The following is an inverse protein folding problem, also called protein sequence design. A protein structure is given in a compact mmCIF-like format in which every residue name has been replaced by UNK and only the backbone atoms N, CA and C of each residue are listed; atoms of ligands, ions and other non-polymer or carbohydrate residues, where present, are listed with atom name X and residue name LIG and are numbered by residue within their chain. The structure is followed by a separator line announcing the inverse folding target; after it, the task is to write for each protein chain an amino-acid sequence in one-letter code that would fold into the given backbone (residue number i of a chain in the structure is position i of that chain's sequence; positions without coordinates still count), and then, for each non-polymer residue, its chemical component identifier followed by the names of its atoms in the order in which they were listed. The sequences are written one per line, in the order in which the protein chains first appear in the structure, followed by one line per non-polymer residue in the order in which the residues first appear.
data_IF_120008846927
#
_entry.id   IF_120008846927
#
_cell.length_a   1.000
_cell.length_b   1.000
_cell.length_c   1.000
_cell.angle_alpha   90.00
_cell.angle_beta   90.00
_cell.angle_gamma   90.00
#
_symmetry.space_group_name_H-M   'P 1'
#
loop_
_entity.id
_entity.type
_entity.pdbx_description
1 polymer ?
#
# COMPACT_ATOMS: atom_id res chain seq x y z
N UNK A 1 -10.85 14.82 1.72
CA UNK A 1 -10.48 14.37 3.51
C UNK A 1 -10.48 15.02 4.54
N UNK A 2 -11.19 14.28 5.53
CA UNK A 2 -12.43 14.76 6.35
C UNK A 2 -11.67 14.62 7.99
N UNK A 3 -10.27 15.35 7.89
CA UNK A 3 -10.61 15.54 9.63
C UNK A 3 -10.75 16.85 10.03
N UNK A 4 -12.34 16.50 11.10
CA UNK A 4 -12.73 17.65 11.50
C UNK A 4 -11.93 18.39 12.37
N UNK A 5 -10.30 18.29 12.56
CA UNK A 5 -9.19 19.07 13.26
C UNK A 5 -8.05 18.37 12.87
N UNK A 6 -7.90 19.22 11.81
CA UNK A 6 -6.59 19.17 11.16
C UNK A 6 -4.92 17.96 12.20
N UNK A 7 -5.12 19.11 12.96
CA UNK A 7 -4.03 19.07 14.53
C UNK A 7 -4.26 17.45 15.01
N UNK A 8 -5.48 16.90 14.91
CA UNK A 8 -5.84 16.07 15.86
C UNK A 8 -5.77 14.78 15.34
N UNK A 9 -4.55 14.20 15.82
CA UNK A 9 -4.53 12.64 14.89
C UNK A 9 -5.60 11.61 15.49
N UNK A 10 -6.08 11.83 16.66
CA UNK A 10 -7.40 11.13 17.12
C UNK A 10 -8.69 11.17 16.50
N UNK A 11 -8.93 12.28 15.73
CA UNK A 11 -9.87 12.92 14.75
C UNK A 11 -9.81 12.24 13.05
N UNK A 12 -8.74 11.42 12.74
CA UNK A 12 -8.93 10.68 11.34
C UNK A 12 -9.60 9.75 11.00
N UNK A 13 -10.76 9.84 11.46
CA UNK A 13 -11.60 8.78 11.47
C UNK A 13 -12.04 7.89 10.80
N UNK A 14 -12.12 8.97 9.47
CA UNK A 14 -12.53 8.40 7.73
C UNK A 14 -11.40 8.57 6.75
N UNK A 15 -10.00 8.26 7.02
CA UNK A 15 -8.84 8.46 6.51
C UNK A 15 -9.15 7.53 4.98
N UNK A 16 -9.35 7.56 4.00
CA UNK A 16 -9.14 6.99 3.01
C UNK A 16 -7.21 7.27 2.75
N UNK A 17 -6.11 6.40 2.66
CA UNK A 17 -5.16 6.85 1.99
C UNK A 17 -4.72 7.66 1.00
N UNK A 18 -3.83 8.67 1.39
CA UNK A 18 -4.08 9.88 0.36
C UNK A 18 -2.49 9.86 -0.07
N UNK A 19 -2.90 9.97 -1.71
CA UNK A 19 -1.81 9.91 -2.73
C UNK A 19 -1.26 11.27 -2.60
N UNK A 20 -1.55 12.57 -2.17
CA UNK A 20 -1.17 14.24 -2.45
C UNK A 20 0.06 14.50 -2.45
N UNK A 21 0.79 13.74 -1.35
CA UNK A 21 2.11 14.13 -1.66
C UNK A 21 3.07 13.77 -2.63
N UNK A 22 2.73 12.22 -2.97
CA UNK A 22 3.11 11.67 -3.64
C UNK A 22 2.91 12.17 -5.07
N UNK A 23 1.73 12.32 -5.55
CA UNK A 23 1.10 12.97 -6.74
C UNK A 23 1.74 14.57 -6.52
N UNK A 24 2.00 15.16 -5.76
CA UNK A 24 2.36 16.60 -5.70
C UNK A 24 3.63 16.46 -6.27
N UNK A 25 4.60 15.99 -5.31
CA UNK A 25 5.92 15.59 -5.95
C UNK A 25 6.37 14.84 -7.36
N UNK A 26 5.25 14.31 -7.82
CA UNK A 26 5.44 13.74 -8.90
C UNK A 26 5.18 14.92 -10.44
N UNK A 27 4.27 15.64 -9.59
CA UNK A 27 4.29 16.70 -10.95
C UNK A 27 5.26 17.69 -10.48
N UNK A 28 5.46 17.96 -9.12
CA UNK A 28 6.72 19.16 -9.22
C UNK A 28 8.17 18.76 -10.08
N UNK A 29 8.42 17.36 -9.61
CA UNK A 29 9.36 16.75 -10.57
C UNK A 29 9.94 17.02 -12.00
N UNK A 30 8.31 16.41 -12.84
CA UNK A 30 8.25 17.11 -14.12
C UNK A 30 8.18 18.57 -14.68
N UNK A 31 7.49 19.73 -13.90
CA UNK A 31 6.98 20.82 -14.05
C UNK A 31 8.14 22.03 -13.61
N UNK A 32 8.74 21.29 -12.15
CA UNK A 32 9.93 22.18 -11.86
C UNK A 32 9.11 23.15 -11.04
N UNK A 33 9.52 23.93 -10.17
CA UNK A 33 9.22 25.47 -9.40
C UNK A 33 9.93 25.67 -8.41
N UNK A 34 9.69 27.00 -7.48
CA UNK A 34 10.47 27.97 -6.60
C UNK A 34 10.77 26.06 -5.89
N UNK A 35 12.09 26.42 -4.61
CA UNK A 35 11.94 25.17 -3.87
C UNK A 35 11.22 25.54 -2.69
N UNK A 36 10.33 26.55 -2.16
CA UNK A 36 9.35 27.34 -1.46
C UNK A 36 7.99 26.11 -1.96
N UNK A 37 8.14 25.74 -3.02
CA UNK A 37 6.81 24.54 -3.26
C UNK A 37 6.99 23.33 -3.03
N UNK A 38 8.74 23.02 -3.47
CA UNK A 38 8.90 21.71 -2.76
C UNK A 38 8.96 21.38 -1.35
N UNK A 39 9.13 22.78 -0.48
CA UNK A 39 9.18 23.06 1.18
C UNK A 39 7.64 22.84 1.67
N UNK A 40 6.76 23.37 0.82
CA UNK A 40 5.29 23.00 1.48
C UNK A 40 4.80 21.97 0.95
N UNK A 41 4.94 21.26 0.10
CA UNK A 41 4.51 20.44 0.10
C UNK A 41 5.09 18.97 1.31
N UNK A 42 6.42 19.02 1.34
CA UNK A 42 7.10 18.21 2.18
C UNK A 42 6.47 18.69 3.86
N UNK A 43 6.49 19.52 3.92
CA UNK A 43 5.61 20.04 5.55
C UNK A 43 4.26 19.14 5.70
N UNK A 44 3.07 19.61 4.59
CA UNK A 44 2.48 18.82 4.26
C UNK A 44 2.34 17.33 4.27
N UNK A 45 3.05 16.80 3.85
CA UNK A 45 3.39 15.52 3.51
C UNK A 45 3.87 15.10 5.28
N UNK A 46 4.99 15.39 5.24
CA UNK A 46 5.43 15.24 6.70
C UNK A 46 4.21 15.45 7.87
N UNK A 47 3.38 16.26 7.88
CA UNK A 47 2.18 16.04 8.74
C UNK A 47 1.12 15.27 8.79
N UNK A 48 0.65 15.37 7.44
CA UNK A 48 0.10 13.78 6.82
C UNK A 48 0.47 12.52 7.28
N UNK A 49 1.66 11.72 6.97
CA UNK A 49 2.05 11.03 7.40
C UNK A 49 2.48 10.44 9.08
N UNK A 50 2.58 11.51 9.73
CA UNK A 50 2.75 11.70 11.10
C UNK A 50 1.51 11.25 11.78
N UNK A 51 0.69 12.13 11.32
CA UNK A 51 -1.14 11.68 11.69
C UNK A 51 -1.63 10.95 11.47
N UNK A 52 -0.99 10.08 10.30
CA UNK A 52 -1.76 8.77 10.07
C UNK A 52 -1.06 7.35 10.85
N UNK A 53 0.14 7.86 11.31
CA UNK A 53 0.81 6.46 11.93
C UNK A 53 0.05 6.84 13.35
N UNK A 54 0.36 8.42 13.88
CA UNK A 54 -0.43 7.96 15.12
C UNK A 54 -1.51 7.79 15.55
N UNK A 55 -2.37 7.96 14.69
CA UNK A 55 -4.07 7.46 14.37
C UNK A 55 -4.40 5.91 13.59
N UNK A 56 -3.32 5.59 13.00
CA UNK A 56 -3.68 4.05 12.50
C UNK A 56 -2.40 3.19 12.56
N UNK A 57 -1.47 3.26 13.03
CA UNK A 57 -0.93 2.41 13.08
C UNK A 57 -0.16 2.05 14.48
N UNK A 58 0.86 1.06 15.03
CA UNK A 58 0.90 0.61 16.74
C UNK A 58 1.53 1.53 17.23
N UNK A 59 1.50 1.62 18.57
CA UNK A 59 0.54 0.87 19.50
C UNK A 59 -0.70 1.26 19.45
N UNK A 60 -2.04 0.42 18.78
CA UNK A 60 -3.31 1.02 19.64
C UNK A 60 -3.55 0.06 20.59
N UNK A 61 -4.99 0.30 21.26
CA UNK A 61 -4.99 0.02 22.54
C UNK A 61 -6.27 -1.29 22.87
N UNK A 62 -6.16 -1.55 21.37
CA UNK A 62 -7.15 -2.93 20.92
C UNK A 62 -6.30 -4.22 20.88
N UNK A 63 -4.82 -3.84 20.44
CA UNK A 63 -3.91 -4.47 20.00
C UNK A 63 -3.05 -5.39 21.08
N UNK A 64 -3.68 -5.59 22.27
CA UNK A 64 -2.58 -6.13 23.32
C UNK A 64 -2.24 -7.32 23.19
N UNK A 65 -2.19 -8.29 22.23
CA UNK A 65 -2.12 -10.13 22.16
C UNK A 65 -1.06 -10.15 21.30
N UNK A 66 -0.90 -9.06 20.59
CA UNK A 66 0.52 -9.53 19.58
C UNK A 66 1.69 -8.66 19.79
N UNK A 67 1.74 -7.18 20.68
CA UNK A 67 2.81 -6.36 20.56
C UNK A 67 3.61 -5.62 19.59
N UNK A 68 2.82 -6.02 18.44
CA UNK A 68 3.47 -5.10 17.35
C UNK A 68 3.44 -4.07 17.49
N UNK A 69 4.67 -3.59 18.13
CA UNK A 69 4.81 -1.32 17.66
C UNK A 69 5.34 -1.76 16.54
N UNK A 70 4.81 -1.54 15.20
CA UNK A 70 5.54 -1.42 13.82
C UNK A 70 4.72 -0.20 13.35
N UNK A 71 4.77 0.47 12.37
CA UNK A 71 4.75 1.20 11.34
C UNK A 71 3.76 0.82 10.31
N UNK A 72 3.63 -0.29 9.96
CA UNK A 72 2.10 -0.67 9.27
C UNK A 72 1.04 0.10 9.42
N UNK A 73 0.05 0.70 8.69
CA UNK A 73 -1.20 0.70 8.72
C UNK A 73 -2.03 -0.21 9.24
N UNK A 74 -2.79 0.27 10.01
CA UNK A 74 -3.90 -0.87 10.60
C UNK A 74 -5.07 0.00 10.11
N UNK A 75 -5.64 -1.07 9.46
CA UNK A 75 -7.18 -0.98 9.11
C UNK A 75 -8.34 -1.71 9.20
N UNK A 76 -9.59 -1.21 9.57
CA UNK A 76 -10.90 -2.20 9.33
C UNK A 76 -11.46 -2.15 7.68
N UNK A 77 -12.36 -2.94 7.41
CA UNK A 77 -12.50 -2.82 6.26
C UNK A 77 -13.18 -1.91 5.50
N UNK A 78 -13.39 -0.34 6.76
CA UNK A 78 -14.48 0.73 6.58
C UNK A 78 -13.35 2.06 5.72
N UNK A 79 -11.93 2.12 6.70
CA UNK A 79 -11.13 3.01 6.61
C UNK A 79 -10.17 2.30 5.50
N UNK A 80 -9.99 2.40 3.79
CA UNK A 80 -9.29 1.70 3.43
C UNK A 80 -9.08 2.35 2.30
N UNK A 81 -8.34 1.94 1.05
CA UNK A 81 -7.86 2.68 -0.35
C UNK A 81 -8.92 3.26 -0.99
N UNK A 82 -10.51 3.06 -0.82
CA UNK A 82 -11.36 3.25 -2.07
C UNK A 82 -11.37 1.67 -2.50
N UNK A 83 -11.52 1.02 -2.36
CA UNK A 83 -11.38 -0.38 -2.94
C UNK A 83 -13.00 -1.09 -2.36
N UNK A 84 -13.79 -1.09 -2.90
CA UNK A 84 -14.79 -1.03 -2.47
C UNK A 84 -15.92 -2.32 -2.64
N UNK A 85 -14.40 -3.04 -3.24
CA UNK A 85 -14.51 -4.68 -3.15
C UNK A 85 -13.60 -5.74 -3.21
N UNK A 86 -13.36 -5.24 -1.67
CA UNK A 86 -11.74 -5.54 -0.55
C UNK A 86 -12.33 -7.16 -0.54
N UNK A 87 -11.68 -8.12 -0.99
CA UNK A 87 -12.17 -9.51 -1.16
C UNK A 87 -12.25 -9.46 0.45
N UNK A 88 -10.85 -9.30 1.33
CA UNK A 88 -10.10 -9.84 1.91
C UNK A 88 -11.31 -8.95 3.16
N UNK A 89 -11.60 -7.44 3.37
CA UNK A 89 -12.41 -7.48 4.58
C UNK A 89 -13.92 -7.47 4.61
N UNK A 90 -14.70 -8.32 3.98
CA UNK A 90 -15.43 -8.28 3.17
C UNK A 90 -16.06 -9.86 3.49
N UNK A 91 -15.39 -10.23 2.97
CA UNK A 91 -15.86 -12.19 2.61
C UNK A 91 -14.89 -13.24 3.45
N UNK A 92 -13.77 -12.91 4.33
CA UNK A 92 -13.05 -13.85 5.23
C UNK A 92 -13.93 -14.31 6.24
N UNK A 93 -14.64 -14.89 6.58
CA UNK A 93 -15.03 -15.70 7.94
C UNK A 93 -15.05 -15.55 8.92
N UNK A 94 -15.67 -14.88 9.57
CA UNK A 94 -15.02 -14.63 10.92
C UNK A 94 -14.37 -13.66 11.40
N UNK A 95 -13.88 -12.90 10.63
CA UNK A 95 -13.00 -11.78 10.57
C UNK A 95 -13.74 -10.12 10.25
N UNK A 96 -15.15 -9.78 9.90
CA UNK A 96 -15.97 -9.02 10.02
C UNK A 96 -15.66 -7.59 10.88
N UNK A 97 -14.91 -6.56 11.36
CA UNK A 97 -14.90 -5.60 11.24
C UNK A 97 -13.63 -5.79 12.41
N UNK A 98 -12.73 -6.42 12.14
CA UNK A 98 -11.30 -6.98 12.86
C UNK A 98 -10.23 -6.03 12.29
N UNK A 99 -9.26 -5.69 12.71
CA UNK A 99 -8.50 -4.67 12.17
C UNK A 99 -7.35 -5.48 11.11
N UNK A 100 -6.48 -5.21 10.07
CA UNK A 100 -5.12 -5.83 9.70
C UNK A 100 -4.22 -4.20 9.68
N UNK A 101 -2.56 -5.43 9.64
CA UNK A 101 -1.95 -4.74 9.08
C UNK A 101 -1.91 -4.65 7.65
N UNK A 102 -2.34 -3.48 6.81
CA UNK A 102 -2.49 -3.22 5.20
C UNK A 102 -1.37 -3.07 4.14
N UNK A 103 -1.41 -4.06 3.62
CA UNK A 103 -0.29 -3.81 2.71
C UNK A 103 -0.35 -2.71 1.78
N UNK A 104 -1.90 -2.31 1.19
CA UNK A 104 -1.94 -1.10 0.57
C UNK A 104 -1.69 0.35 1.44
N UNK A 105 -2.62 0.05 2.61
CA UNK A 105 -2.00 1.87 3.20
C UNK A 105 -0.55 2.08 3.48
N UNK A 106 -0.29 0.63 4.15
CA UNK A 106 1.22 0.89 4.43
C UNK A 106 2.37 1.37 3.00
N UNK A 107 1.98 0.73 1.98
CA UNK A 107 2.37 1.72 1.03
C UNK A 107 2.16 2.84 0.26
N UNK A 108 0.94 3.32 0.49
CA UNK A 108 0.65 4.61 0.50
C UNK A 108 1.49 5.44 1.51
N UNK A 109 1.23 5.17 2.65
CA UNK A 109 2.29 5.58 3.92
C UNK A 109 3.28 5.75 3.08
N UNK A 110 4.16 4.91 2.66
CA UNK A 110 5.53 5.18 2.42
C UNK A 110 6.04 5.42 0.96
N UNK A 111 4.91 5.68 0.16
CA UNK A 111 5.12 6.64 -0.87
C UNK A 111 5.43 8.07 -0.94
N UNK A 112 4.09 8.82 0.41
CA UNK A 112 3.87 9.90 0.94
C UNK A 112 5.42 10.29 1.67
N UNK A 113 5.54 9.51 2.40
CA UNK A 113 6.90 9.90 3.38
C UNK A 113 8.42 9.72 2.12
N UNK A 114 8.51 9.04 1.66
CA UNK A 114 9.84 8.99 0.78
C UNK A 114 9.32 10.14 -0.75
N UNK A 115 8.47 10.69 -0.79
CA UNK A 115 7.92 11.64 -1.82
C UNK A 115 8.27 12.98 -0.40
N UNK A 116 8.39 13.41 1.02
CA UNK A 116 8.01 14.40 1.81
C UNK A 116 9.84 14.13 1.76
N UNK A 117 10.37 13.33 1.84
CA UNK A 117 11.65 13.27 2.12
C UNK A 117 12.65 13.45 0.76
N UNK A 118 12.36 13.24 -0.20
CA UNK A 118 12.64 13.91 -1.31
C UNK A 118 12.54 15.50 -1.65
N UNK A 119 11.28 15.71 -1.60
CA UNK A 119 10.60 17.46 -1.23
C UNK A 119 11.81 17.79 -0.74
N UNK A 120 11.93 17.87 0.65
CA UNK A 120 12.72 18.20 1.84
C UNK A 120 14.02 18.47 1.24
N UNK A 121 14.44 17.57 0.83
CA UNK A 121 15.66 17.53 -0.17
C UNK A 121 16.01 18.58 -0.81
N UNK A 122 14.89 18.49 -2.46
CA UNK A 122 14.72 19.28 -3.10
C UNK A 122 14.91 21.17 -2.18
N UNK A 123 14.03 21.09 -1.51
CA UNK A 123 14.04 23.09 -0.95
C UNK A 123 15.15 22.65 0.52
N UNK A 124 16.44 21.85 0.40
CA UNK A 124 17.63 21.94 1.10
C UNK A 124 17.45 21.76 2.82
N UNK A 125 16.67 21.21 3.14
CA UNK A 125 16.28 20.99 4.43
C UNK A 125 16.57 19.00 4.18
N UNK A 126 17.64 19.23 4.91
CA UNK A 126 18.23 17.68 5.00
C UNK A 126 17.96 17.19 6.07
N UNK A 127 17.84 17.72 6.93
CA UNK A 127 17.74 17.27 8.40
C UNK A 127 16.27 16.80 8.59
N UNK A 128 14.88 17.17 8.20
CA UNK A 128 13.74 16.44 7.79
C UNK A 128 13.34 16.08 6.64
N UNK A 129 14.56 15.70 5.61
CA UNK A 129 14.58 14.61 4.46
C UNK A 129 15.05 13.34 5.35
N UNK A 130 15.82 13.58 6.21
CA UNK A 130 16.73 12.47 6.62
C UNK A 130 15.76 11.86 7.61
N UNK A 131 14.59 12.04 8.70
CA UNK A 131 13.39 12.24 9.45
C UNK A 131 12.25 11.02 8.55
N UNK A 132 12.11 11.97 7.53
CA UNK A 132 11.06 11.15 6.32
C UNK A 132 11.47 10.10 5.56
N UNK A 133 12.73 10.05 5.53
CA UNK A 133 13.72 9.18 4.64
C UNK A 133 13.50 7.90 5.76
N UNK A 134 13.94 7.78 7.27
CA UNK A 134 14.14 7.20 8.14
C UNK A 134 12.66 6.51 8.17
N UNK A 135 11.48 6.85 8.67
CA UNK A 135 10.08 6.71 8.40
C UNK A 135 9.89 5.87 7.17
N UNK A 136 10.15 6.03 5.64
CA UNK A 136 9.84 5.41 4.94
C UNK A 136 10.81 4.02 4.71
N UNK A 137 11.92 3.88 5.21
CA UNK A 137 13.14 2.56 5.49
C UNK A 137 12.54 1.99 6.63
N UNK A 138 11.56 2.15 7.26
CA UNK A 138 11.11 1.13 8.60
C UNK A 138 9.71 0.71 7.96
N UNK A 139 9.02 1.55 7.17
CA UNK A 139 7.57 0.65 6.65
C UNK A 139 8.35 -0.39 5.44
N UNK A 140 8.86 0.33 4.61
CA UNK A 140 9.78 -0.52 3.53
C UNK A 140 9.88 -1.86 4.14
N UNK A 141 10.96 -2.21 5.24
CA UNK A 141 11.17 -2.74 5.85
C UNK A 141 10.28 -4.12 6.30
N UNK A 142 9.57 -3.14 7.59
CA UNK A 142 8.18 -4.30 7.94
C UNK A 142 7.20 -4.36 6.58
N UNK A 143 6.90 -3.98 6.03
CA UNK A 143 5.93 -4.39 4.56
C UNK A 143 6.95 -5.87 4.33
N UNK A 144 7.81 -5.66 4.02
CA UNK A 144 8.72 -7.11 3.21
C UNK A 144 9.16 -7.86 3.74
N UNK A 145 9.47 -8.06 5.43
CA UNK A 145 9.30 -9.15 6.14
C UNK A 145 8.46 -9.37 6.96
N UNK A 146 7.33 -8.35 6.96
CA UNK A 146 5.95 -8.90 8.16
C UNK A 146 4.74 -9.86 7.24
N UNK A 147 4.46 -8.64 5.95
CA UNK A 147 4.06 -8.85 5.29
C UNK A 147 4.00 -9.91 4.17
N UNK A 148 5.02 -10.41 3.74
CA UNK A 148 5.49 -11.15 3.05
C UNK A 148 5.57 -12.75 3.67
N UNK A 149 4.14 -13.16 2.57
CA UNK A 149 3.80 -14.54 2.74
C UNK A 149 4.55 -15.43 1.94
N UNK A 150 5.31 -16.08 2.47
CA UNK A 150 6.46 -17.36 1.83
C UNK A 150 5.44 -18.49 0.92
N UNK A 151 4.63 -19.04 1.77
CA UNK A 151 3.84 -19.92 1.42
C UNK A 151 3.02 -19.64 -0.52
N UNK A 152 2.48 -18.16 -0.58
CA UNK A 152 1.69 -18.00 -1.42
C UNK A 152 2.50 -16.68 -2.41
N UNK A 153 4.06 -16.68 -1.97
CA UNK A 153 5.05 -15.76 -2.62
C UNK A 153 4.16 -14.26 -2.59
N UNK A 154 3.48 -13.60 -2.07
CA UNK A 154 2.75 -13.15 -2.15
C UNK A 154 3.04 -11.83 -0.86
N UNK A 155 2.60 -10.28 -0.84
CA UNK A 155 2.17 -9.54 0.17
C UNK A 155 1.17 -10.10 0.80
N UNK A 156 0.66 -9.92 1.52
CA UNK A 156 -1.04 -10.14 2.00
C UNK A 156 -1.11 -9.21 3.41
N UNK A 157 -1.80 -9.10 4.00
CA UNK A 157 -2.46 -8.00 5.21
C UNK A 157 -2.62 -9.26 6.31
N UNK A 158 -2.25 -8.64 7.48
CA UNK A 158 -2.27 -9.34 8.29
C UNK A 158 -2.33 -9.14 9.49
N UNK A 159 -3.63 -10.20 9.88
CA UNK A 159 -5.14 -9.74 10.86
C UNK A 159 -4.26 -9.65 12.17
N UNK A 160 -4.53 -8.26 12.85
CA UNK A 160 -4.00 -8.24 14.25
C UNK A 160 -4.46 -8.96 15.45
N UNK A 161 -5.67 -9.64 15.44
CA UNK A 161 -5.98 -10.11 16.15
C UNK A 161 -4.86 -11.65 16.61
N UNK A 162 -4.61 -12.30 15.89
CA UNK A 162 -3.76 -13.13 16.02
C UNK A 162 -2.56 -13.24 15.12
N UNK A 163 -2.24 -12.25 14.47
CA UNK A 163 -1.34 -12.62 13.33
C UNK A 163 -1.18 -13.01 12.03
N UNK A 164 -2.22 -13.70 12.35
CA UNK A 164 -2.44 -14.78 10.87
C UNK A 164 -2.54 -14.14 9.76
N UNK A 165 -2.12 -14.68 8.16
CA UNK A 165 -2.48 -13.70 7.31
C UNK A 165 -3.92 -13.98 6.73
N UNK A 166 -3.66 -12.77 5.51
CA UNK A 166 -5.49 -12.66 5.39
C UNK A 166 -5.55 -14.07 4.26
N UNK A 167 -6.76 -14.49 4.18
CA UNK A 167 -6.84 -15.81 3.59
C UNK A 167 -6.57 -15.69 2.21
N UNK A 168 -7.42 -14.37 1.82
CA UNK A 168 -7.62 -14.54 0.21
C UNK A 168 -6.64 -13.38 -0.87
N UNK A 169 -5.72 -13.86 -1.97
CA UNK A 169 -5.07 -12.94 -2.57
C UNK A 169 -6.17 -12.11 -3.60
N UNK A 170 -5.77 -10.84 -3.10
CA UNK A 170 -6.44 -9.52 -3.74
C UNK A 170 -5.66 -8.33 -4.54
N UNK A 171 -5.76 -7.43 -5.69
CA UNK A 171 -5.42 -6.80 -6.11
C UNK A 171 -4.36 -5.78 -5.13
N UNK A 172 -5.15 -5.22 -3.69
CA UNK A 172 -4.69 -4.45 -2.84
C UNK A 172 -3.58 -4.81 -2.38
N UNK A 173 -3.03 -6.59 -2.80
CA UNK A 173 -1.70 -6.79 -2.37
C UNK A 173 -0.40 -6.36 -2.96
N UNK A 174 -0.70 -5.90 -4.32
CA UNK A 174 0.12 -5.16 -4.99
C UNK A 174 0.72 -3.84 -5.16
N UNK A 175 -0.09 -2.98 -3.83
CA UNK A 175 0.06 -1.62 -4.05
C UNK A 175 1.38 -1.82 -3.62
N UNK A 176 2.18 -2.15 -2.64
CA UNK A 176 3.82 -2.43 -2.51
C UNK A 176 4.64 -2.11 -3.82
N UNK A 177 4.48 -2.46 -5.11
CA UNK A 177 4.77 -2.44 -6.02
C UNK A 177 4.67 -1.41 -7.07
N UNK A 178 3.15 -1.12 -6.97
CA UNK A 178 2.94 -0.15 -7.45
C UNK A 178 3.45 1.03 -7.10
N UNK A 179 3.63 1.75 -5.56
CA UNK A 179 4.19 2.17 -5.55
C UNK A 179 5.69 2.46 -5.07
N UNK A 180 6.34 1.54 -5.74
CA UNK A 180 7.99 1.52 -5.86
C UNK A 180 8.53 0.88 -4.73
N UNK A 181 7.77 0.51 -3.46
CA UNK A 181 8.12 0.25 -2.00
C UNK A 181 9.18 -1.15 -2.61
N UNK A 182 8.59 -1.81 -3.48
CA UNK A 182 9.10 -3.55 -3.53
C UNK A 182 10.84 -3.56 -4.03
N UNK A 183 11.76 -3.62 -3.15
CA UNK A 183 13.41 -4.09 -3.93
C UNK A 183 13.22 -4.29 -5.47
N UNK A 184 14.24 -3.64 -6.30
CA UNK A 184 14.14 -4.40 -7.60
C UNK A 184 14.85 -5.17 -7.71
N UNK A 185 14.97 -6.47 -8.56
CA UNK A 185 15.80 -7.55 -8.56
C UNK A 185 15.65 -8.35 -7.89
N UNK A 186 14.96 -8.73 -6.94
CA UNK A 186 14.93 -9.57 -5.91
C UNK A 186 13.54 -10.89 -6.16
N UNK A 187 14.02 -12.15 -7.04
CA UNK A 187 13.52 -12.99 -7.65
C UNK A 187 12.48 -13.54 -6.73
N UNK A 188 12.22 -13.64 -5.38
CA UNK A 188 11.29 -13.80 -4.55
C UNK A 188 10.26 -12.95 -4.64
N UNK A 189 10.55 -11.69 -4.67
CA UNK A 189 9.12 -10.86 -4.41
C UNK A 189 8.78 -11.04 -5.93
N UNK A 190 9.47 -11.10 -6.82
CA UNK A 190 9.25 -11.16 -8.65
C UNK A 190 8.44 -12.16 -8.62
N UNK A 191 8.36 -13.22 -8.04
CA UNK A 191 7.64 -14.19 -7.85
C UNK A 191 5.96 -13.70 -8.05
N UNK A 192 5.28 -12.86 -7.08
CA UNK A 192 4.27 -12.33 -6.94
C UNK A 192 3.73 -12.05 -8.36
N UNK A 193 4.72 -11.28 -9.06
CA UNK A 193 4.14 -10.55 -10.43
C UNK A 193 4.09 -11.68 -11.41
N UNK A 194 4.70 -13.11 -11.28
CA UNK A 194 4.29 -14.02 -11.67
C UNK A 194 2.86 -14.62 -11.69
N UNK A 195 2.38 -14.11 -10.88
CA UNK A 195 0.90 -14.44 -10.72
C UNK A 195 -0.12 -13.94 -11.81
N UNK A 196 0.14 -12.94 -12.49
CA UNK A 196 -0.40 -12.58 -13.80
C UNK A 196 -0.47 -13.33 -15.04
N UNK A 197 0.71 -14.26 -15.05
CA UNK A 197 0.86 -15.20 -15.72
C UNK A 197 -0.19 -16.30 -16.25
N UNK A 198 -0.83 -16.68 -14.75
CA UNK A 198 -1.46 -18.28 -14.31
C UNK A 198 -2.76 -17.48 -14.67
N UNK A 199 -3.31 -17.88 -15.50
CA UNK A 199 -5.31 -17.20 -15.74
C UNK A 199 -6.19 -17.99 -14.69
N UNK A 200 -5.54 -18.88 -13.70
CA UNK A 200 -6.27 -19.28 -12.35
C UNK A 200 -6.21 -18.59 -11.19
N UNK A 201 -5.02 -17.21 -11.44
CA UNK A 201 -4.23 -16.65 -10.01
C UNK A 201 -5.13 -15.34 -10.70
N UNK A 202 -4.54 -14.39 -11.46
CA UNK A 202 -4.82 -12.98 -12.18
C UNK A 202 -5.01 -12.87 -13.76
N UNK A 203 -6.25 -13.21 -13.70
CA UNK A 203 -5.71 -12.98 -15.52
C UNK A 203 -6.42 -11.62 -15.94
N UNK A 204 -5.42 -11.10 -16.56
CA UNK A 204 -5.69 -9.50 -17.12
C UNK A 204 -6.64 -9.22 -17.79
N UNK A 205 -7.78 -10.25 -18.43
CA UNK A 205 -8.93 -9.81 -18.33
C UNK A 205 -9.72 -11.23 -18.69
N UNK A 206 -11.11 -10.84 -18.11
CA UNK A 206 -11.46 -10.03 -17.54
C UNK A 206 -10.36 -9.95 -15.99
N UNK A 207 -10.72 -9.01 -15.22
CA UNK A 207 -9.84 -8.99 -14.06
C UNK A 207 -10.64 -8.75 -13.01
N UNK A 208 -10.84 -9.22 -11.87
CA UNK A 208 -11.41 -9.12 -10.55
C UNK A 208 -10.53 -8.61 -9.31
N UNK A 209 -11.23 -8.00 -8.46
CA UNK A 209 -10.49 -7.44 -7.19
C UNK A 209 -9.64 -8.97 -6.32
N UNK A 210 -10.11 -10.24 -6.49
CA UNK A 210 -9.29 -11.36 -6.04
C UNK A 210 -9.00 -12.26 -6.61
N UNK A 211 -8.23 -12.96 -6.13
CA UNK A 211 -7.95 -13.83 -7.34
C UNK A 211 -9.10 -14.75 -7.31
N UNK A 212 -8.88 -15.77 -8.88
CA UNK A 212 -9.29 -16.19 -9.70
C UNK A 212 -9.68 -17.88 -9.12
N UNK A 213 -8.38 -18.30 -8.08
CA UNK A 213 -8.75 -19.62 -7.82
C UNK A 213 -10.18 -19.50 -6.68
N UNK A 214 -9.43 -18.17 -5.57
CA UNK A 214 -10.99 -18.06 -4.47
C UNK A 214 -12.09 -17.10 -4.74
N UNK A 215 -12.17 -16.82 -6.18
CA UNK A 215 -13.80 -16.39 -6.58
C UNK A 215 -14.69 -16.97 -6.46
N UNK A 216 -15.26 -17.81 -6.29
CA UNK A 216 -15.86 -18.74 -5.83
C UNK A 216 -16.61 -18.96 -4.26
N UNK A 217 -14.77 -18.86 -3.47
CA UNK A 217 -15.41 -18.87 -2.06
C UNK A 217 -16.06 -17.47 -1.53
N UNK A 218 -15.79 -16.43 -2.53
CA UNK A 218 -16.00 -15.23 -2.22
C UNK A 218 -17.90 -15.02 -2.30
N UNK A 219 -18.44 -14.26 -1.64
CA UNK A 219 -19.58 -14.46 -1.12
C UNK A 219 -20.16 -12.73 -1.33
N UNK A 220 -19.21 -11.76 -1.08
CA UNK A 220 -19.09 -10.41 -1.88
C UNK A 220 -19.69 -9.99 -2.85
N UNK A 221 -20.49 -9.12 -3.20
CA UNK A 221 -21.24 -9.23 -4.74
C UNK A 221 -19.61 -8.49 -5.01
N UNK A 222 -18.56 -7.40 -5.05
CA UNK A 222 -18.16 -6.67 -5.75
C UNK A 222 -16.92 -7.77 -5.82
N UNK A 223 -16.82 -8.84 -5.23
CA UNK A 223 -15.12 -10.14 -5.09
C UNK A 223 -15.60 -10.34 -6.72
N UNK A 224 -17.01 -11.13 -6.96
CA UNK A 224 -16.73 -11.93 -7.98
C UNK A 224 -16.56 -10.76 -9.53
N UNK A 225 -17.25 -9.38 -9.70
CA UNK A 225 -17.46 -8.37 -10.40
C UNK A 225 -16.12 -8.07 -10.53
N UNK A 226 -15.97 -7.92 -12.08
CA UNK A 226 -14.95 -6.46 -12.80
C UNK A 226 -15.69 -5.05 -11.84
N UNK A 227 -14.43 -4.80 -11.66
CA UNK A 227 -14.26 -3.31 -10.77
C UNK A 227 -13.70 -2.33 -11.84
N UNK A 228 -14.06 -1.69 -12.22
CA UNK A 228 -13.44 -0.61 -13.08
C UNK A 228 -12.43 0.19 -12.04
N UNK A 229 -13.04 0.46 -10.77
CA UNK A 229 -12.24 1.31 -9.16
C UNK A 229 -10.52 0.42 -9.47
N UNK A 230 -10.63 -0.69 -9.28
CA UNK A 230 -9.51 -1.59 -9.28
C UNK A 230 -8.96 -2.06 -10.32
N UNK A 231 -9.17 -0.99 -11.79
CA UNK A 231 -8.34 -1.17 -12.96
C UNK A 231 -6.88 -0.46 -12.85
N UNK A 232 -7.42 0.67 -11.86
CA UNK A 232 -6.01 1.30 -11.98
C UNK A 232 -5.08 1.03 -11.18
N UNK A 233 -4.92 0.57 -10.05
CA UNK A 233 -4.34 -0.36 -9.12
C UNK A 233 -3.68 -1.33 -10.21
N UNK A 234 -4.63 -2.37 -11.10
CA UNK A 234 -3.93 -2.97 -11.62
C UNK A 234 -2.44 -2.88 -12.73
N UNK A 235 -3.18 -1.33 -13.49
CA UNK A 235 -1.95 -0.88 -14.84
C UNK A 235 -1.36 -0.07 -13.66
N UNK A 236 -1.03 0.36 -12.52
CA UNK A 236 0.24 0.64 -11.60
C UNK A 236 0.84 -0.68 -11.63
N UNK A 237 0.48 -1.48 -11.39
CA UNK A 237 0.92 -2.74 -11.12
C UNK A 237 1.72 -3.53 -12.50
N UNK A 238 1.60 -2.97 -13.25
CA UNK A 238 2.44 -3.70 -14.48
C UNK A 238 3.24 -1.88 -14.92
N UNK A 239 2.76 -1.22 -14.44
CA UNK A 239 3.86 -0.29 -14.52
C UNK A 239 5.06 -0.51 -13.66
N UNK A 240 4.96 -0.91 -12.26
CA UNK A 240 5.93 -1.44 -11.46
C UNK A 240 7.06 -2.57 -11.51
N UNK A 241 6.13 -3.42 -12.33
CA UNK A 241 6.65 -4.48 -12.78
C UNK A 241 7.64 -4.26 -13.78
N UNK A 242 7.18 -3.61 -14.85
CA UNK A 242 8.16 -3.26 -15.80
C UNK A 242 9.09 -2.61 -15.40
N UNK A 243 8.84 -1.73 -14.43
CA UNK A 243 10.10 -0.91 -13.03
C UNK A 243 11.32 -1.87 -12.71
N UNK A 244 10.72 -2.64 -11.54
CA UNK A 244 11.25 -4.05 -11.00
C UNK A 244 11.95 -4.91 -11.60
N UNK A 245 11.32 -4.94 -12.65
CA UNK A 245 11.81 -6.03 -13.90
C UNK A 245 13.40 -5.44 -14.16
N UNK A 246 14.00 -6.24 -14.52
CA UNK A 246 15.57 -6.55 -15.15
C UNK A 246 15.28 -7.16 -16.45
N UNK A 247 14.57 -6.22 -17.71
CA UNK A 247 14.17 -6.94 -19.03
C UNK A 247 15.41 -6.96 -19.56
N UNK A 248 16.41 -7.08 -19.13
CA UNK A 248 17.68 -7.53 -19.75
C UNK A 248 18.00 -9.16 -19.57
N UNK A 249 17.30 -9.30 -17.90
CA UNK A 249 17.25 -10.76 -17.57
C UNK A 249 15.92 -11.91 -18.20
N UNK A 250 15.11 -11.45 -18.26
CA UNK A 250 13.92 -12.17 -18.46
C UNK A 250 12.51 -11.61 -18.72
N UNK A 251 12.62 -10.11 -19.42
CA UNK A 251 11.10 -9.82 -19.80
C UNK A 251 9.98 -10.44 -19.31
N UNK A 252 9.62 -9.87 -18.17
CA UNK A 252 8.82 -10.75 -17.25
C UNK A 252 6.82 -10.05 -17.75
N UNK A 253 7.03 -8.72 -18.13
CA UNK A 253 5.92 -8.22 -18.97
C UNK A 253 6.67 -7.58 -19.96
N UNK A 254 6.75 -9.01 -21.32
CA UNK A 254 7.53 -8.46 -22.07
C UNK A 254 6.32 -7.29 -23.00
N UNK A 255 6.65 -6.55 -24.03
CA UNK A 255 6.41 -5.69 -24.72
C UNK A 255 5.39 -6.25 -25.77
N UNK A 256 4.88 -8.11 -25.35
CA UNK A 256 3.83 -8.27 -26.49
C UNK A 256 2.60 -7.81 -26.65
#
# INVERSE_FOLDING_TARGET
YYHDNPGDPANWNHSYTQYITRAGWDSYKVHGGPSTVAEKLADQGAEDVQGLLASKSEPDNNDNQNNNDNSLIDWSWWSMTGNDADAVSFSEPGRSGQRMDRADGSANMWANANAAAQAYKAAGDTANAEKMQAIADKIQKEVTTELWDKSDNLLKHKWLNDGAFAKYKEINNYYPYSEGLMPTGNEDYNKALRLFEDSNEFPIFPFFTANQADKAALNFPGSNNFSIINAQPLLQVYSAGIRNYDAAKNGYITNE
#
